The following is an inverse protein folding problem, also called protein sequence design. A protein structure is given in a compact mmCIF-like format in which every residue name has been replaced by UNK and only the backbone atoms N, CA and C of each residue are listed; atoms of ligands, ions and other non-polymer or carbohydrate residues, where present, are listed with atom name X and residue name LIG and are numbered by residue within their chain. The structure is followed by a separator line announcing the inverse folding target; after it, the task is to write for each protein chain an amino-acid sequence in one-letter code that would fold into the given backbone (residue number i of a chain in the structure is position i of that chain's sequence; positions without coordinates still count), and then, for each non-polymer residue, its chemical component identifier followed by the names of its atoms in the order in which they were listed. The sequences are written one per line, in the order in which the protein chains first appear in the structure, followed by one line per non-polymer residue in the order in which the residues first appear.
data_IF_420154055300
#
_entry.id   IF_420154055300
#
_cell.length_a   1.000
_cell.length_b   1.000
_cell.length_c   1.000
_cell.angle_alpha   90.00
_cell.angle_beta   90.00
_cell.angle_gamma   90.00
#
_symmetry.space_group_name_H-M   'P 1'
#
loop_
_entity.id
_entity.type
_entity.pdbx_description
1 polymer ?
#
# COMPACT_ATOMS: atom_id res chain seq x y z
N UNK A 1 -16.56 -10.71 -38.45
CA UNK A 1 -17.56 -10.99 -37.22
C UNK A 1 -16.41 -10.98 -35.92
N UNK A 2 -15.65 -12.41 -36.27
CA UNK A 2 -14.58 -12.41 -35.07
C UNK A 2 -13.95 -11.21 -35.05
N UNK A 3 -12.83 -10.40 -36.07
CA UNK A 3 -12.21 -9.29 -35.50
C UNK A 3 -12.88 -8.18 -34.49
N UNK A 4 -14.01 -7.97 -34.69
CA UNK A 4 -15.13 -7.30 -34.16
C UNK A 4 -14.84 -7.44 -32.73
N UNK A 5 -15.28 -8.75 -32.46
CA UNK A 5 -15.40 -9.67 -30.96
C UNK A 5 -14.00 -9.28 -30.37
N UNK A 6 -12.81 -9.19 -30.74
CA UNK A 6 -11.71 -9.20 -30.40
C UNK A 6 -11.36 -7.91 -29.78
N UNK A 7 -11.47 -6.88 -30.49
CA UNK A 7 -11.39 -5.26 -30.68
C UNK A 7 -11.58 -5.05 -29.12
N UNK A 8 -13.49 -5.14 -29.14
CA UNK A 8 -14.70 -4.92 -28.21
C UNK A 8 -13.59 -5.37 -26.54
N UNK A 9 -13.37 -6.98 -26.85
CA UNK A 9 -12.69 -7.61 -25.84
C UNK A 9 -11.17 -7.17 -24.93
N UNK A 10 -10.32 -6.13 -25.74
CA UNK A 10 -9.15 -5.41 -25.89
C UNK A 10 -9.90 -4.10 -25.13
N UNK A 11 -11.05 -3.50 -25.41
CA UNK A 11 -11.27 -2.75 -25.00
C UNK A 11 -11.85 -2.51 -23.58
N UNK A 12 -12.63 -3.71 -23.79
CA UNK A 12 -12.69 -4.41 -22.14
C UNK A 12 -12.27 -4.11 -20.96
N UNK A 13 -10.88 -5.13 -21.40
CA UNK A 13 -9.82 -5.18 -20.52
C UNK A 13 -9.39 -4.02 -20.21
N UNK A 14 -8.93 -3.23 -21.19
CA UNK A 14 -8.20 -2.34 -21.26
C UNK A 14 -8.63 -1.26 -20.11
N UNK A 15 -10.25 -0.76 -20.10
CA UNK A 15 -11.20 -0.24 -19.80
C UNK A 15 -11.23 -0.90 -17.63
N UNK A 16 -10.84 -1.87 -17.81
CA UNK A 16 -10.59 -2.37 -16.44
C UNK A 16 -9.42 -2.30 -15.40
N UNK A 17 -8.19 -2.44 -16.57
CA UNK A 17 -7.19 -2.06 -16.00
C UNK A 17 -6.86 -0.91 -15.75
N UNK A 18 -7.40 0.11 -16.49
CA UNK A 18 -7.48 1.71 -16.41
C UNK A 18 -7.99 1.89 -14.75
N UNK A 19 -9.20 1.81 -14.71
CA UNK A 19 -9.75 1.69 -13.58
C UNK A 19 -9.32 1.64 -12.10
N UNK A 20 -7.74 0.32 -12.21
CA UNK A 20 -7.29 -0.40 -11.31
C UNK A 20 -5.88 0.90 -11.24
N UNK A 21 -5.67 1.55 -12.46
CA UNK A 21 -4.37 3.01 -12.32
C UNK A 21 -4.90 4.03 -11.25
N UNK A 22 -5.85 4.13 -11.05
CA UNK A 22 -6.79 5.93 -10.61
C UNK A 22 -5.90 5.57 -9.75
N UNK A 23 -4.75 6.76 -9.56
CA UNK A 23 -4.25 7.14 -8.01
C UNK A 23 -2.48 7.53 -8.43
N UNK A 24 -2.29 7.63 -7.19
CA UNK A 24 -0.64 7.79 -7.71
C UNK A 24 -0.18 5.85 -7.27
N UNK A 25 0.75 5.68 -8.05
CA UNK A 25 0.88 3.86 -7.38
C UNK A 25 2.77 4.75 -6.69
N UNK A 26 2.99 3.90 -5.67
CA UNK A 26 4.02 3.99 -5.02
C UNK A 26 5.13 2.47 -5.50
N UNK A 27 6.49 2.95 -6.06
CA UNK A 27 7.12 2.04 -5.93
C UNK A 27 8.30 1.79 -5.15
N UNK A 28 9.18 0.76 -4.55
CA UNK A 28 10.28 0.67 -3.84
C UNK A 28 11.06 -0.49 -3.90
N UNK A 29 12.73 0.35 -4.31
CA UNK A 29 13.29 -0.72 -4.84
C UNK A 29 15.02 -0.08 -4.95
N UNK A 30 15.70 -0.98 -5.46
CA UNK A 30 17.44 -0.76 -5.34
C UNK A 30 17.72 0.38 -6.47
N UNK A 31 18.20 1.00 -6.37
CA UNK A 31 18.61 2.51 -7.24
C UNK A 31 19.70 2.42 -7.50
N UNK A 32 20.22 2.79 -8.65
CA UNK A 32 21.47 3.35 -8.62
C UNK A 32 21.54 4.57 -9.56
N UNK A 33 22.44 5.43 -9.15
CA UNK A 33 22.90 6.80 -9.78
C UNK A 33 24.08 6.82 -10.20
N UNK A 34 24.60 7.29 -11.91
CA UNK A 34 25.83 7.58 -12.00
C UNK A 34 25.78 9.05 -12.03
N UNK A 35 27.13 9.67 -11.15
CA UNK A 35 26.97 11.12 -11.11
C UNK A 35 28.27 11.62 -10.96
N UNK A 36 28.87 12.04 -11.90
CA UNK A 36 30.44 12.66 -12.38
C UNK A 36 31.38 11.25 -11.59
N UNK A 37 30.75 10.49 -12.85
CA UNK A 37 31.39 8.97 -12.74
C UNK A 37 31.46 7.91 -11.82
N UNK A 38 30.79 9.00 -10.79
CA UNK A 38 30.36 8.00 -9.20
C UNK A 38 29.23 7.58 -9.01
N UNK A 39 28.96 6.25 -8.86
CA UNK A 39 28.07 5.49 -8.58
C UNK A 39 27.66 6.24 -7.21
N UNK A 40 26.07 6.24 -6.92
CA UNK A 40 25.73 5.76 -6.03
C UNK A 40 24.38 5.09 -5.90
N UNK A 41 24.65 3.86 -4.70
CA UNK A 41 23.29 3.14 -4.45
C UNK A 41 22.96 3.33 -3.51
N UNK A 42 21.38 3.29 -3.92
CA UNK A 42 20.06 3.36 -2.85
C UNK A 42 19.32 2.29 -2.17
N UNK A 43 19.22 1.18 -1.81
CA UNK A 43 18.42 0.28 -1.61
C UNK A 43 17.71 0.50 -1.23
N UNK A 44 16.88 1.20 -1.23
CA UNK A 44 15.12 1.34 -1.14
C UNK A 44 14.75 2.59 -1.57
N UNK A 45 15.07 3.50 -2.46
CA UNK A 45 14.56 4.26 -2.83
C UNK A 45 12.94 4.26 -3.27
N UNK A 46 12.00 5.47 -3.25
CA UNK A 46 10.97 5.19 -3.74
C UNK A 46 10.29 6.12 -4.86
N UNK A 47 10.06 5.64 -6.09
CA UNK A 47 9.63 6.47 -7.22
C UNK A 47 7.84 6.08 -7.28
N UNK A 48 7.41 7.41 -7.77
CA UNK A 48 5.87 7.29 -7.74
C UNK A 48 5.17 7.79 -9.14
N UNK A 49 4.66 6.95 -9.55
CA UNK A 49 3.99 7.15 -10.97
C UNK A 49 2.38 7.61 -10.75
N UNK A 50 1.73 8.35 -11.16
CA UNK A 50 0.39 9.04 -11.33
C UNK A 50 0.17 9.31 -12.93
N UNK A 51 -0.69 8.38 -13.13
CA UNK A 51 -1.72 8.03 -14.73
C UNK A 51 -2.49 9.75 -14.51
N UNK A 52 -2.07 10.17 -15.55
CA UNK A 52 -3.07 11.60 -16.05
C UNK A 52 -3.90 11.26 -17.12
N UNK A 53 -3.45 10.21 -18.20
CA UNK A 53 -4.72 10.17 -18.51
C UNK A 53 -4.30 8.49 -19.65
N UNK A 54 -5.45 7.70 -20.43
CA UNK A 54 -4.71 6.26 -20.89
C UNK A 54 -3.65 6.32 -21.36
N UNK A 55 -2.54 7.35 -21.99
CA UNK A 55 -1.37 7.49 -22.82
C UNK A 55 -0.65 7.89 -22.31
N UNK A 56 -0.70 8.48 -20.74
CA UNK A 56 0.75 9.36 -20.11
C UNK A 56 0.21 9.57 -19.03
N UNK A 57 1.57 9.47 -17.78
CA UNK A 57 1.38 10.16 -16.77
C UNK A 57 2.38 10.75 -16.15
N UNK A 58 2.55 11.47 -14.94
CA UNK A 58 3.85 11.75 -14.33
C UNK A 58 4.59 10.52 -13.69
N UNK A 59 6.08 11.08 -12.97
CA UNK A 59 6.98 10.29 -12.95
C UNK A 59 7.93 11.17 -11.82
N UNK A 60 7.19 10.80 -11.03
CA UNK A 60 8.22 11.97 -9.17
C UNK A 60 9.84 10.32 -9.07
N UNK A 61 10.55 11.14 -9.18
CA UNK A 61 11.88 10.35 -8.78
C UNK A 61 12.50 11.13 -7.09
N UNK A 62 13.11 10.21 -6.61
CA UNK A 62 13.20 10.60 -4.93
C UNK A 62 14.80 11.28 -5.38
N UNK A 63 14.86 11.53 -3.97
CA UNK A 63 16.37 12.54 -4.40
C UNK A 63 17.60 11.62 -4.25
N UNK A 64 17.84 12.27 -4.97
CA UNK A 64 19.79 11.58 -5.69
C UNK A 64 20.53 12.17 -5.00
N UNK A 65 20.71 11.98 -3.75
CA UNK A 65 21.80 12.59 -2.94
C UNK A 65 23.40 11.53 -2.81
N UNK A 66 24.61 12.30 -2.94
CA UNK A 66 26.25 11.82 -2.14
C UNK A 66 26.44 12.67 -1.50
N UNK A 67 27.60 12.63 -0.72
CA UNK A 67 28.28 12.94 0.47
C UNK A 67 28.95 14.71 -0.45
N UNK A 68 28.81 14.71 -1.97
CA UNK A 68 29.06 16.21 -2.27
C UNK A 68 28.06 16.72 -3.61
N UNK A 69 26.56 16.16 -3.38
CA UNK A 69 25.70 17.04 -3.83
C UNK A 69 24.15 16.22 -3.74
N UNK A 70 23.04 17.02 -4.16
CA UNK A 70 21.58 16.49 -3.49
C UNK A 70 20.97 17.46 -4.97
N UNK A 71 20.43 16.02 -5.43
CA UNK A 71 19.20 16.95 -6.51
C UNK A 71 17.73 16.25 -5.82
N UNK A 72 17.31 17.67 -5.15
CA UNK A 72 15.94 16.99 -4.68
C UNK A 72 15.12 16.25 -5.91
N UNK A 73 14.06 15.91 -4.91
CA UNK A 73 12.85 14.88 -5.79
C UNK A 73 12.37 16.38 -6.84
N UNK A 74 12.16 15.43 -7.60
CA UNK A 74 11.38 15.69 -9.23
C UNK A 74 10.35 15.23 -9.75
N UNK A 75 9.56 16.01 -10.49
CA UNK A 75 8.46 15.39 -11.67
C UNK A 75 9.00 15.15 -12.66
N UNK A 76 8.90 14.40 -13.38
CA UNK A 76 8.62 14.11 -14.92
C UNK A 76 6.84 14.41 -15.52
N UNK A 77 6.71 15.19 -16.26
CA UNK A 77 5.32 15.16 -16.18
C UNK A 77 5.01 14.82 -17.83
N UNK A 78 3.76 14.20 -18.14
CA UNK A 78 3.33 13.60 -19.23
C UNK A 78 4.09 12.46 -20.08
N UNK A 79 4.81 11.76 -19.24
CA UNK A 79 5.82 10.47 -19.60
C UNK A 79 4.75 9.77 -20.63
N UNK A 80 4.85 9.67 -21.42
CA UNK A 80 3.89 8.46 -22.58
C UNK A 80 4.36 7.36 -22.10
N UNK A 81 3.12 6.77 -22.09
CA UNK A 81 3.10 4.68 -22.14
C UNK A 81 2.13 4.39 -23.19
N UNK A 82 2.50 3.03 -23.20
CA UNK A 82 1.78 2.48 -23.80
C UNK A 82 1.18 0.98 -23.22
N UNK A 83 0.03 0.38 -23.18
CA UNK A 83 -0.44 -0.95 -22.53
C UNK A 83 -0.66 -1.83 -23.00
N UNK A 84 0.01 -3.07 -23.08
CA UNK A 84 0.17 -4.07 -23.68
C UNK A 84 -1.23 -4.91 -22.96
N UNK A 85 -0.95 -6.31 -24.36
CA UNK A 85 -2.49 -7.10 -23.56
C UNK A 85 -1.92 -8.34 -22.65
N UNK A 86 -0.97 -8.28 -22.66
CA UNK A 86 -0.01 -8.96 -21.63
C UNK A 86 0.10 -8.50 -19.64
N UNK A 87 -0.64 -7.11 -19.85
CA UNK A 87 -0.65 -6.18 -19.00
C UNK A 87 0.85 -5.49 -18.34
N UNK A 88 1.24 -5.06 -19.55
CA UNK A 88 2.96 -4.80 -19.27
C UNK A 88 2.54 -2.89 -19.91
N UNK A 89 2.94 -2.01 -19.02
CA UNK A 89 2.69 -0.71 -19.33
C UNK A 89 4.32 -0.48 -19.64
N UNK A 90 4.46 0.21 -21.03
CA UNK A 90 5.90 0.50 -21.63
C UNK A 90 5.79 1.95 -21.63
N UNK A 91 7.17 2.83 -21.43
CA UNK A 91 7.66 3.56 -21.29
C UNK A 91 8.99 3.94 -22.93
N UNK A 92 8.35 4.05 -23.86
CA UNK A 92 8.90 4.02 -25.31
C UNK A 92 10.09 5.12 -24.85
N UNK A 93 11.14 5.05 -25.14
CA UNK A 93 12.28 5.61 -25.02
C UNK A 93 11.97 7.65 -25.34
N UNK A 94 12.05 7.88 -24.79
CA UNK A 94 11.70 9.57 -24.56
C UNK A 94 12.27 10.49 -24.25
N UNK A 95 12.65 11.48 -24.75
CA UNK A 95 13.12 13.05 -24.06
C UNK A 95 12.03 13.69 -22.87
N UNK A 96 12.63 14.61 -22.19
CA UNK A 96 12.15 15.26 -21.48
C UNK A 96 12.19 16.64 -20.99
N UNK A 97 12.01 17.23 -20.61
CA UNK A 97 12.35 18.25 -19.40
C UNK A 97 11.74 19.11 -18.57
N UNK A 98 11.99 19.09 -17.67
CA UNK A 98 11.40 19.57 -16.27
C UNK A 98 12.63 20.84 -15.23
N UNK A 99 11.86 21.25 -14.32
CA UNK A 99 12.39 21.98 -12.97
C UNK A 99 12.63 21.56 -11.75
N UNK A 100 14.05 21.51 -11.44
CA UNK A 100 13.83 21.56 -9.47
C UNK A 100 14.15 22.62 -8.76
N UNK A 101 13.79 23.10 -7.58
CA UNK A 101 14.10 23.95 -6.56
C UNK A 101 15.39 23.08 -5.62
N UNK A 102 15.93 23.97 -5.75
CA UNK A 102 17.14 23.78 -4.97
C UNK A 102 18.07 25.13 -4.27
N UNK A 103 17.38 25.14 -2.80
CA UNK A 103 17.97 26.44 -1.94
C UNK A 103 17.55 27.48 -2.69
N UNK A 104 15.93 27.44 -2.82
CA UNK A 104 15.26 28.30 -3.72
C UNK A 104 15.34 28.73 -5.17
N UNK A 105 16.76 28.18 -5.88
CA UNK A 105 16.96 28.74 -7.03
C UNK A 105 16.53 27.18 -7.96
N UNK A 106 15.57 27.54 -9.24
CA UNK A 106 15.21 26.73 -10.06
C UNK A 106 16.84 26.22 -10.94
N UNK A 107 16.86 25.03 -11.35
CA UNK A 107 17.61 24.46 -11.92
C UNK A 107 17.12 23.43 -13.27
N UNK A 108 17.35 23.58 -14.23
CA UNK A 108 16.88 22.54 -15.01
C UNK A 108 17.24 21.17 -15.05
N UNK A 109 16.49 20.32 -15.64
CA UNK A 109 16.87 18.89 -15.59
C UNK A 109 16.07 18.85 -17.26
N UNK A 110 17.40 18.51 -18.16
CA UNK A 110 16.77 18.11 -19.30
C UNK A 110 17.54 16.50 -19.84
N UNK A 111 16.16 15.42 -19.94
CA UNK A 111 17.03 14.56 -20.38
C UNK A 111 16.66 14.12 -21.58
N UNK A 112 17.59 13.44 -22.19
CA UNK A 112 17.96 12.91 -23.32
C UNK A 112 17.71 11.59 -23.68
N UNK A 113 17.47 10.61 -22.82
CA UNK A 113 16.39 9.13 -22.55
C UNK A 113 15.59 9.11 -21.10
N UNK A 114 14.44 8.61 -21.11
CA UNK A 114 13.52 8.17 -20.31
C UNK A 114 13.06 6.71 -20.99
N UNK A 115 13.15 5.51 -20.25
CA UNK A 115 12.24 4.60 -21.18
C UNK A 115 12.23 3.49 -19.19
N UNK A 116 11.14 3.05 -19.83
CA UNK A 116 10.93 1.82 -18.45
C UNK A 116 9.68 0.56 -18.84
N UNK A 117 9.21 0.18 -17.90
CA UNK A 117 8.21 -1.13 -17.99
C UNK A 117 7.57 -0.76 -16.66
N UNK A 118 6.45 -1.32 -16.66
CA UNK A 118 5.83 -1.53 -15.17
C UNK A 118 4.82 -2.93 -15.41
N UNK A 119 5.55 -3.86 -14.94
CA UNK A 119 4.63 -5.41 -15.73
C UNK A 119 3.67 -5.41 -14.07
N UNK A 120 2.88 -5.52 -14.32
CA UNK A 120 1.53 -5.71 -13.19
C UNK A 120 1.52 -7.04 -12.98
N UNK A 121 1.99 -8.36 -13.43
CA UNK A 121 1.69 -9.91 -13.02
C UNK A 121 2.81 -10.19 -12.02
N UNK A 122 4.00 -9.28 -11.80
CA UNK A 122 4.86 -9.60 -10.45
C UNK A 122 5.36 -7.84 -9.69
N UNK A 123 4.32 -7.00 -10.57
CA UNK A 123 4.39 -5.72 -9.58
C UNK A 123 5.60 -4.94 -9.94
N UNK A 124 6.30 -5.44 -10.48
CA UNK A 124 7.52 -4.65 -10.73
C UNK A 124 8.13 -3.38 -11.94
N UNK A 125 8.48 -2.36 -11.47
CA UNK A 125 8.48 -1.56 -12.29
C UNK A 125 10.27 -1.02 -12.40
N UNK A 126 10.73 -1.07 -14.22
CA UNK A 126 12.02 -1.04 -14.33
C UNK A 126 11.76 0.69 -15.15
N UNK A 127 13.29 1.31 -14.63
CA UNK A 127 13.19 2.96 -15.00
C UNK A 127 14.53 3.02 -15.06
N UNK A 128 14.78 3.43 -17.03
CA UNK A 128 16.43 4.43 -16.80
C UNK A 128 15.58 5.74 -17.23
N UNK A 129 17.11 6.31 -17.02
CA UNK A 129 17.08 7.70 -17.35
C UNK A 129 18.63 8.52 -17.42
N UNK A 130 18.50 8.89 -18.78
CA UNK A 130 19.76 9.68 -18.65
C UNK A 130 19.44 11.07 -18.78
N UNK A 131 20.05 12.26 -17.90
CA UNK A 131 19.66 13.99 -18.29
C UNK A 131 20.85 14.55 -18.08
N UNK A 132 21.02 15.73 -17.85
CA UNK A 132 21.42 16.95 -17.25
C UNK A 132 20.87 17.55 -16.28
N UNK A 133 22.10 18.58 -15.40
CA UNK A 133 21.03 18.86 -13.93
C UNK A 133 22.02 20.42 -14.63
N UNK A 134 21.02 21.46 -14.67
CA UNK A 134 21.29 22.80 -14.82
C UNK A 134 22.23 22.90 -16.22
N UNK A 135 23.47 23.59 -15.96
CA UNK A 135 24.37 23.92 -17.00
C UNK A 135 25.57 22.79 -16.54
N UNK A 136 25.13 21.64 -16.49
CA UNK A 136 26.59 20.53 -16.19
C UNK A 136 26.54 20.05 -17.61
N UNK A 137 28.12 20.50 -18.18
CA UNK A 137 28.31 19.35 -19.69
C UNK A 137 27.62 18.00 -19.64
N UNK A 138 28.10 17.08 -18.63
CA UNK A 138 27.97 15.99 -18.45
C UNK A 138 26.71 14.98 -18.27
N UNK A 139 26.48 13.73 -18.97
CA UNK A 139 25.24 12.97 -18.30
C UNK A 139 25.04 12.24 -17.28
N UNK A 140 24.33 12.85 -16.31
CA UNK A 140 23.53 11.78 -15.49
C UNK A 140 22.83 10.45 -15.71
N UNK A 141 23.21 9.70 -14.88
CA UNK A 141 22.12 8.37 -15.50
C UNK A 141 21.53 7.98 -14.27
N UNK A 142 19.86 7.54 -14.19
CA UNK A 142 19.11 7.09 -12.74
C UNK A 142 18.61 5.72 -13.54
N UNK A 143 18.59 4.57 -12.91
CA UNK A 143 17.98 2.90 -12.66
C UNK A 143 17.61 2.83 -11.50
N UNK A 144 16.54 2.33 -11.70
CA UNK A 144 15.58 1.49 -10.38
C UNK A 144 15.02 0.50 -10.97
N UNK A 145 15.03 -1.00 -10.39
CA UNK A 145 14.36 -2.05 -10.28
C UNK A 145 13.19 -2.10 -8.60
N UNK A 146 12.01 -1.51 -9.11
CA UNK A 146 10.71 -1.19 -7.46
C UNK A 146 9.74 -1.87 -7.55
N UNK A 147 9.03 -2.13 -6.55
CA UNK A 147 7.96 -3.09 -6.61
C UNK A 147 6.93 -2.40 -6.47
N UNK A 148 5.70 -2.64 -6.58
CA UNK A 148 4.43 -1.46 -6.11
C UNK A 148 4.07 -1.79 -4.83
N UNK A 149 4.15 -0.64 -4.13
CA UNK A 149 3.66 -1.05 -2.60
C UNK A 149 2.02 -0.77 -2.49
N UNK A 150 1.28 -2.25 -2.18
CA UNK A 150 -0.11 -1.77 -2.51
C UNK A 150 -0.53 -1.83 -0.95
N UNK A 151 -1.67 -0.52 -1.18
CA UNK A 151 -2.36 -0.16 0.05
C UNK A 151 -3.42 -1.66 0.21
N UNK A 152 -3.58 -1.62 1.50
CA UNK A 152 -4.64 -2.63 1.80
C UNK A 152 -5.55 -1.93 2.89
N UNK A 153 -6.62 -1.34 2.61
CA UNK A 153 -8.14 -1.16 3.43
C UNK A 153 -8.46 -2.04 4.44
N UNK A 154 -8.43 -2.15 5.62
CA UNK A 154 -9.05 -3.00 5.84
C UNK A 154 -9.92 -3.07 7.73
N UNK A 155 -10.81 -3.81 7.72
CA UNK A 155 -10.97 -3.35 9.25
C UNK A 155 -10.23 -4.59 10.07
N UNK A 156 -9.81 -4.06 11.19
CA UNK A 156 -9.13 -4.87 12.30
C UNK A 156 -9.54 -5.15 13.67
N UNK A 157 -9.20 -6.59 13.98
CA UNK A 157 -10.23 -6.83 15.50
C UNK A 157 -8.75 -6.88 16.14
N UNK A 158 -8.23 -6.52 17.31
CA UNK A 158 -7.42 -6.71 18.07
C UNK A 158 -8.15 -7.21 19.25
N UNK A 159 -7.44 -8.62 19.85
CA UNK A 159 -7.44 -9.09 21.17
C UNK A 159 -6.17 -8.72 21.52
N UNK A 160 -6.32 -8.92 22.86
CA UNK A 160 -5.47 -8.56 24.30
C UNK A 160 -5.44 -9.64 24.98
N UNK A 161 -4.48 -10.68 25.11
CA UNK A 161 -4.55 -11.32 26.11
C UNK A 161 -5.45 -12.45 26.27
N UNK A 162 -6.67 -12.41 25.22
CA UNK A 162 -7.66 -13.62 25.44
C UNK A 162 -8.99 -12.25 25.83
N UNK A 163 -8.44 -11.45 26.58
CA UNK A 163 -10.12 -11.16 27.28
C UNK A 163 -10.39 -9.85 26.88
N UNK A 164 -10.28 -9.25 26.05
CA UNK A 164 -10.01 -8.01 25.62
C UNK A 164 -10.28 -8.23 24.06
N UNK A 165 -11.52 -7.35 23.61
CA UNK A 165 -11.42 -7.87 22.08
C UNK A 165 -11.83 -6.01 21.59
N UNK A 166 -11.11 -5.28 20.99
CA UNK A 166 -11.23 -4.08 19.71
C UNK A 166 -11.14 -4.18 18.56
N UNK A 167 -12.22 -3.43 17.83
CA UNK A 167 -12.13 -3.63 16.32
C UNK A 167 -11.72 -2.01 15.98
N UNK A 168 -11.29 -1.94 14.61
CA UNK A 168 -11.52 -0.44 14.04
C UNK A 168 -11.68 -0.91 12.47
N UNK A 169 -12.33 0.03 11.88
CA UNK A 169 -12.76 -0.40 10.86
C UNK A 169 -11.75 0.65 9.56
N UNK A 170 -11.27 1.52 10.04
CA UNK A 170 -10.24 2.20 9.16
C UNK A 170 -8.63 1.87 9.34
N UNK A 171 -8.23 1.10 9.32
CA UNK A 171 -7.23 0.49 9.47
C UNK A 171 -6.67 0.66 7.75
N UNK A 172 -5.15 1.04 7.75
CA UNK A 172 -4.29 0.52 6.46
C UNK A 172 -3.37 0.28 6.44
N UNK A 173 -2.64 -0.35 5.91
CA UNK A 173 -1.20 -1.09 5.63
C UNK A 173 -0.76 -1.10 4.43
N UNK A 174 0.56 -1.15 4.13
CA UNK A 174 0.84 -1.09 2.70
C UNK A 174 1.64 -2.52 2.76
N UNK A 175 1.57 -3.36 1.69
CA UNK A 175 2.38 -4.77 1.32
C UNK A 175 3.05 -4.31 -0.12
N UNK A 176 4.30 -5.11 -0.08
CA UNK A 176 4.80 -4.67 -0.85
C UNK A 176 5.76 -6.28 -1.10
N UNK A 177 5.18 -6.93 -2.64
CA UNK A 177 5.74 -8.31 -2.13
C UNK A 177 7.10 -8.24 -3.79
N UNK A 178 8.33 -8.48 -3.48
CA UNK A 178 9.15 -8.37 -4.19
C UNK A 178 9.91 -9.79 -4.50
N UNK A 179 11.03 -9.67 -5.17
CA UNK A 179 11.97 -10.72 -5.28
C UNK A 179 13.71 -10.25 -4.78
N UNK A 180 14.33 -10.80 -3.78
CA UNK A 180 15.76 -10.56 -3.54
C UNK A 180 16.54 -11.63 -3.66
N UNK A 181 17.30 -11.59 -4.11
CA UNK A 181 18.40 -13.12 -4.35
C UNK A 181 17.72 -14.25 -4.88
N UNK A 182 16.53 -14.32 -5.88
CA UNK A 182 15.80 -15.32 -6.02
C UNK A 182 14.56 -15.54 -5.34
N UNK A 183 14.47 -15.27 -4.21
CA UNK A 183 13.71 -15.35 -2.75
C UNK A 183 12.40 -14.58 -2.69
N UNK A 184 11.46 -15.39 -2.82
CA UNK A 184 10.28 -14.14 -3.15
C UNK A 184 9.78 -13.71 -1.73
N UNK A 185 9.99 -12.34 -1.14
CA UNK A 185 9.89 -11.62 0.25
C UNK A 185 8.47 -10.62 0.44
N UNK A 186 8.03 -10.59 1.04
CA UNK A 186 6.73 -9.50 1.44
C UNK A 186 7.34 -8.78 2.56
N UNK A 187 7.34 -7.17 2.52
CA UNK A 187 6.92 -6.39 3.23
C UNK A 187 5.83 -5.77 3.63
N UNK A 188 5.82 -5.75 5.01
CA UNK A 188 4.11 -4.91 5.71
C UNK A 188 4.34 -3.93 6.66
N UNK A 189 4.43 -2.28 6.08
CA UNK A 189 4.19 -1.71 6.65
C UNK A 189 2.51 -1.88 7.55
N UNK A 190 2.31 -1.72 8.70
CA UNK A 190 1.48 -1.30 9.54
C UNK A 190 1.23 0.25 9.84
N UNK A 191 0.40 0.88 9.22
CA UNK A 191 -0.08 2.32 9.88
C UNK A 191 -0.61 2.57 10.65
N UNK A 192 -0.29 3.78 11.47
CA UNK A 192 -0.97 4.46 12.59
C UNK A 192 -2.25 3.85 12.49
N UNK A 193 -2.71 3.12 13.75
CA UNK A 193 -4.15 3.17 14.24
C UNK A 193 -4.70 3.37 15.91
N UNK A 194 -6.19 3.53 16.10
CA UNK A 194 -6.14 3.59 17.13
C UNK A 194 -7.38 2.51 17.71
N UNK A 195 -7.09 2.69 18.96
CA UNK A 195 -7.73 2.06 19.60
C UNK A 195 -8.95 2.88 20.68
N UNK A 196 -10.59 3.18 20.67
CA UNK A 196 -11.51 4.07 21.29
C UNK A 196 -11.53 3.37 22.27
N UNK A 197 -11.97 3.59 23.51
CA UNK A 197 -12.52 3.68 25.13
C UNK A 197 -12.07 1.92 25.51
N UNK A 198 -10.65 1.69 24.94
CA UNK A 198 -9.96 0.50 25.92
C UNK A 198 -10.11 1.10 27.68
N UNK A 199 -9.59 -0.49 28.07
CA UNK A 199 -9.32 0.01 29.70
C UNK A 199 -7.98 0.94 30.03
N UNK A 200 -7.54 1.06 29.05
CA UNK A 200 -6.04 1.78 29.53
C UNK A 200 -6.94 3.94 28.70
N UNK A 201 -8.11 3.55 28.43
CA UNK A 201 -8.30 4.90 27.34
C UNK A 201 -8.32 4.97 25.77
N UNK A 202 -8.38 5.82 25.63
CA UNK A 202 -8.12 5.71 24.08
C UNK A 202 -6.45 5.53 23.96
N UNK A 203 -5.91 4.48 23.01
CA UNK A 203 -4.43 3.66 22.73
C UNK A 203 -4.22 4.25 21.18
N UNK A 204 -3.60 4.72 20.80
CA UNK A 204 -2.91 5.38 19.29
C UNK A 204 -1.08 4.17 19.51
N UNK A 205 -1.71 3.49 18.36
CA UNK A 205 -0.35 2.50 17.82
C UNK A 205 0.03 2.98 16.76
N UNK A 206 1.57 4.41 16.58
CA UNK A 206 2.05 4.85 15.34
C UNK A 206 2.88 3.64 14.53
N UNK A 207 3.01 4.27 13.33
CA UNK A 207 3.64 3.07 12.46
C UNK A 207 5.12 2.46 12.70
N UNK A 208 4.83 1.34 12.08
CA UNK A 208 6.24 0.52 11.77
C UNK A 208 6.08 -0.45 10.57
N UNK A 209 7.31 -0.83 10.37
CA UNK A 209 7.53 -1.95 9.30
C UNK A 209 8.18 -3.07 9.23
N UNK A 210 7.30 -4.27 8.90
CA UNK A 210 8.29 -5.44 9.17
C UNK A 210 8.48 -6.04 7.75
N UNK A 211 9.82 -6.55 7.20
CA UNK A 211 11.01 -6.63 6.24
C UNK A 211 10.86 -7.51 5.87
N UNK A 212 10.87 -8.23 4.24
CA UNK A 212 11.98 -9.74 4.45
C UNK A 212 10.96 -10.63 4.78
N UNK A 213 9.50 -10.92 5.06
CA UNK A 213 8.75 -11.92 4.97
C UNK A 213 9.06 -13.12 3.96
N UNK A 214 9.05 -13.96 4.44
CA UNK A 214 9.30 -15.22 3.42
C UNK A 214 8.42 -16.20 3.60
N UNK A 215 7.71 -17.28 2.84
CA UNK A 215 6.68 -17.92 2.54
C UNK A 215 7.07 -19.42 3.48
N UNK A 216 6.46 -19.63 4.51
CA UNK A 216 6.66 -20.50 5.46
C UNK A 216 4.78 -21.81 5.19
N UNK A 217 5.46 -22.90 4.31
CA UNK A 217 4.80 -24.32 3.90
C UNK A 217 3.48 -24.55 5.30
N UNK A 218 3.97 -24.45 6.21
CA UNK A 218 3.49 -25.09 7.38
C UNK A 218 2.26 -23.92 7.33
N UNK A 219 2.83 -22.59 7.60
CA UNK A 219 2.01 -21.42 8.09
C UNK A 219 0.85 -21.13 6.71
N UNK A 220 1.37 -21.35 5.51
CA UNK A 220 0.52 -21.40 4.29
C UNK A 220 0.98 -19.92 3.92
N UNK A 221 1.71 -19.22 4.44
CA UNK A 221 1.77 -17.99 3.80
C UNK A 221 3.36 -16.83 4.13
N UNK A 222 3.00 -15.68 3.99
CA UNK A 222 4.29 -15.08 4.03
C UNK A 222 4.67 -14.91 5.74
N UNK A 223 5.57 -15.39 6.37
CA UNK A 223 5.89 -14.99 8.11
C UNK A 223 6.99 -14.48 8.49
N UNK A 224 7.28 -13.98 9.61
CA UNK A 224 8.07 -13.54 10.08
C UNK A 224 8.53 -13.89 11.64
N UNK A 225 9.10 -13.85 11.87
CA UNK A 225 8.81 -13.85 13.51
C UNK A 225 10.41 -12.65 13.98
N UNK A 226 9.63 -11.55 13.88
CA UNK A 226 10.53 -10.45 13.79
C UNK A 226 11.30 -9.62 15.34
N UNK A 227 10.72 -10.67 16.50
CA UNK A 227 11.33 -10.67 17.91
C UNK A 227 13.03 -10.04 17.82
N UNK A 228 14.09 -10.29 17.62
CA UNK A 228 15.31 -9.29 17.68
C UNK A 228 15.32 -8.32 16.39
N UNK A 229 14.51 -7.83 15.75
CA UNK A 229 14.78 -6.77 14.54
C UNK A 229 15.14 -5.67 14.88
N UNK A 230 14.94 -5.71 16.34
CA UNK A 230 14.92 -4.02 17.08
C UNK A 230 13.77 -3.16 16.25
N UNK A 231 12.56 -3.16 16.10
CA UNK A 231 11.75 -2.71 16.14
C UNK A 231 11.47 -1.35 16.76
N UNK A 232 10.96 -0.71 16.77
CA UNK A 232 10.34 -0.10 17.51
C UNK A 232 8.96 0.87 16.50
N UNK A 233 8.25 1.38 17.90
CA UNK A 233 7.03 1.68 17.25
C UNK A 233 6.54 3.41 18.40
N UNK A 234 6.40 4.31 17.62
CA UNK A 234 5.38 5.33 18.90
C UNK A 234 4.42 4.84 19.19
N UNK A 235 3.73 5.13 20.77
CA UNK A 235 2.88 4.79 21.66
C UNK A 235 1.76 6.26 22.48
N UNK A 236 0.94 6.11 22.22
CA UNK A 236 0.19 7.16 23.10
C UNK A 236 -1.12 6.29 23.80
N UNK A 237 -1.22 6.72 24.88
CA UNK A 237 -2.70 6.40 25.75
C UNK A 237 -3.13 7.86 26.36
N UNK A 238 -3.98 7.61 26.27
CA UNK A 238 -5.32 9.14 26.60
C UNK A 238 -5.98 8.45 27.39
N UNK A 239 -6.23 8.99 28.44
CA UNK A 239 -7.95 9.07 29.28
C UNK A 239 -8.08 10.38 29.89
N UNK A 240 -9.83 10.73 29.51
CA UNK A 240 -10.09 11.96 30.37
C UNK A 240 -9.27 13.38 29.64
N UNK A 241 -8.75 13.45 28.31
CA UNK A 241 -8.16 13.79 27.65
C UNK A 241 -7.12 14.72 27.96
N UNK A 242 -6.21 13.52 28.87
CA UNK A 242 -4.82 13.80 29.44
C UNK A 242 -4.05 12.24 28.98
N UNK A 243 -2.85 12.72 27.77
CA UNK A 243 -2.13 11.65 27.67
C UNK A 243 -1.19 10.93 29.00
N UNK A 244 -1.76 9.60 29.23
CA UNK A 244 -1.40 9.20 29.91
C UNK A 244 0.49 8.27 29.75
N UNK A 245 0.20 8.06 28.64
CA UNK A 245 1.79 7.41 28.23
C UNK A 245 1.98 8.33 26.46
N UNK A 246 3.09 8.64 26.62
CA UNK A 246 3.85 8.93 24.80
C UNK A 246 5.26 8.84 24.65
N UNK A 247 5.69 7.96 24.13
CA UNK A 247 6.67 7.53 23.66
C UNK A 247 7.38 6.43 23.02
N UNK A 248 8.15 6.40 22.46
CA UNK A 248 8.90 5.12 21.89
C UNK A 248 8.78 4.19 22.72
N UNK A 249 8.37 2.52 22.40
CA UNK A 249 8.34 1.65 22.73
C UNK A 249 9.20 0.64 21.62
N UNK A 250 9.69 -0.72 22.05
CA UNK A 250 10.39 -1.76 21.59
C UNK A 250 9.21 -2.90 21.78
N UNK A 251 9.09 -3.62 20.94
CA UNK A 251 8.94 -5.25 21.16
C UNK A 251 9.69 -5.73 21.80
N UNK A 252 8.78 -6.91 22.59
CA UNK A 252 9.38 -7.70 23.51
C UNK A 252 10.68 -8.66 22.83
N UNK A 253 11.89 -8.99 23.09
CA UNK A 253 12.32 -9.95 22.20
C UNK A 253 12.46 -11.60 22.95
N UNK A 254 11.88 -11.38 24.27
CA UNK A 254 11.85 -13.11 24.65
C UNK A 254 10.64 -13.33 24.72
N UNK A 255 9.40 -12.72 23.78
CA UNK A 255 7.94 -12.87 23.51
C UNK A 255 7.82 -13.11 21.72
N UNK A 256 6.71 -13.75 22.31
CA UNK A 256 6.14 -13.64 20.32
C UNK A 256 5.82 -12.64 19.55
N UNK A 257 6.44 -12.28 18.94
CA UNK A 257 6.50 -11.10 18.18
C UNK A 257 6.41 -11.33 16.55
N UNK A 258 5.39 -11.64 15.76
CA UNK A 258 5.65 -12.54 14.66
C UNK A 258 4.28 -12.08 13.38
N UNK A 259 4.10 -11.78 12.39
CA UNK A 259 3.54 -11.65 11.75
C UNK A 259 3.10 -13.00 10.27
N UNK A 260 2.21 -13.04 9.83
CA UNK A 260 1.73 -13.77 8.80
C UNK A 260 0.69 -13.35 7.82
N UNK A 261 1.35 -13.00 6.66
CA UNK A 261 0.57 -12.66 5.58
C UNK A 261 -0.02 -13.64 4.20
N UNK A 262 -1.40 -13.86 4.08
CA UNK A 262 -1.72 -15.02 3.27
C UNK A 262 -2.24 -14.12 2.17
N UNK A 263 -1.98 -14.70 0.92
CA UNK A 263 -2.51 -14.67 -0.23
C UNK A 263 -3.27 -15.28 -1.27
N UNK A 264 -4.19 -14.54 -1.79
CA UNK A 264 -5.14 -15.91 -2.92
C UNK A 264 -5.14 -15.44 -4.25
N UNK A 265 -3.99 -15.99 -4.79
CA UNK A 265 -3.51 -15.29 -5.73
C UNK A 265 -2.34 -14.22 -6.12
N UNK A 266 -2.83 -12.68 -6.53
CA UNK A 266 -2.19 -11.87 -6.05
C UNK A 266 -3.02 -10.63 -5.51
N UNK A 267 -4.14 -11.14 -4.70
CA UNK A 267 -4.36 -10.37 -3.27
C UNK A 267 -4.28 -10.77 -2.22
N UNK A 268 -4.20 -9.79 -1.54
CA UNK A 268 -3.82 -10.25 0.31
C UNK A 268 -5.25 -10.79 0.60
N UNK A 269 -5.14 -11.61 1.26
CA UNK A 269 -6.52 -12.68 1.74
C UNK A 269 -6.58 -12.58 3.20
N UNK A 270 -5.22 -12.33 4.06
CA UNK A 270 -5.68 -12.44 5.40
C UNK A 270 -4.27 -11.29 6.22
N UNK A 271 -3.95 -10.93 7.39
CA UNK A 271 -2.70 -10.26 8.03
C UNK A 271 -3.24 -11.01 9.11
N UNK A 272 -2.05 -11.57 9.76
CA UNK A 272 -2.38 -11.63 11.48
C UNK A 272 -1.09 -11.10 12.19
N UNK A 273 -0.87 -10.67 12.70
CA UNK A 273 -0.08 -9.74 13.88
C UNK A 273 0.02 -10.07 15.01
N UNK A 274 0.87 -10.61 15.80
CA UNK A 274 1.01 -11.07 16.83
C UNK A 274 1.92 -10.41 18.03
N UNK A 275 2.19 -9.58 18.58
CA UNK A 275 2.94 -8.68 19.29
C UNK A 275 2.88 -8.62 20.88
N UNK A 276 4.10 -8.42 21.15
CA UNK A 276 4.02 -8.13 23.08
C UNK A 276 4.95 -6.68 23.07
N UNK A 277 4.62 -5.73 23.54
CA UNK A 277 4.99 -4.04 23.95
C UNK A 277 5.70 -4.34 25.40
N UNK A 278 7.18 -4.08 24.93
CA UNK A 278 7.79 -4.00 26.35
C UNK A 278 7.56 -5.01 27.56
N UNK A 279 7.29 -4.38 28.85
CA UNK A 279 7.02 -5.48 29.82
C UNK A 279 5.03 -5.33 30.28
N UNK A 280 4.54 -4.97 29.14
CA UNK A 280 3.27 -5.63 28.79
C UNK A 280 2.49 -7.42 29.21
N UNK A 281 2.17 -7.62 30.51
CA UNK A 281 1.72 -8.76 30.69
C UNK A 281 1.34 -9.70 29.53
N UNK A 282 0.14 -9.14 28.76
CA UNK A 282 -0.26 -10.14 27.29
C UNK A 282 0.20 -9.36 26.06
N UNK A 283 0.29 -10.64 25.27
CA UNK A 283 -0.05 -10.77 23.98
C UNK A 283 -1.14 -9.93 23.37
N UNK A 284 -0.74 -8.98 22.19
CA UNK A 284 -1.84 -8.41 21.68
C UNK A 284 -1.58 -9.47 20.02
N UNK A 285 -3.21 -9.34 19.62
CA UNK A 285 -2.77 -10.53 18.30
C UNK A 285 -3.97 -9.51 17.06
N UNK A 286 -3.57 -8.98 16.66
CA UNK A 286 -4.19 -7.77 15.46
C UNK A 286 -4.64 -8.83 14.37
N UNK A 287 -5.49 -8.91 13.72
CA UNK A 287 -6.12 -10.18 12.68
C UNK A 287 -6.97 -8.67 11.67
N UNK A 288 -6.79 -8.88 10.48
CA UNK A 288 -7.19 -8.25 9.03
C UNK A 288 -7.99 -9.08 8.10
N UNK A 289 -9.20 -8.39 8.29
CA UNK A 289 -10.54 -8.72 6.99
C UNK A 289 -10.07 -8.03 6.07
N UNK A 290 -9.18 -8.95 4.77
CA UNK A 290 -9.25 -7.88 3.81
C UNK A 290 -10.85 -8.15 3.02
N UNK A 291 -11.82 -9.27 2.89
CA UNK A 291 -12.49 -9.64 2.57
C UNK A 291 -13.81 -8.46 2.90
N UNK A 292 -13.34 -7.65 3.93
CA UNK A 292 -14.53 -6.74 4.34
C UNK A 292 -14.42 -5.61 3.07
N UNK A 293 -15.27 -5.73 2.47
CA UNK A 293 -15.80 -4.59 0.82
C UNK A 293 -16.63 -4.31 1.96
N UNK A 294 -16.75 -3.25 2.84
CA UNK A 294 -17.62 -1.85 3.46
C UNK A 294 -18.42 -3.00 3.82
N UNK A 295 -18.88 -4.52 3.97
CA UNK A 295 -19.97 -4.67 4.73
C UNK A 295 -19.37 -6.28 5.67
N UNK A 296 -19.16 -5.90 6.81
CA UNK A 296 -19.03 -7.00 7.81
C UNK A 296 -20.22 -7.96 7.92
N UNK A 297 -19.83 -9.34 7.56
CA UNK A 297 -20.34 -10.25 7.75
C UNK A 297 -21.07 -10.37 8.86
N UNK A 298 -22.00 -9.80 9.31
CA UNK A 298 -22.47 -10.27 10.32
C UNK A 298 -22.96 -11.55 10.94
N UNK A 299 -21.23 -12.09 11.18
CA UNK A 299 -21.30 -13.76 12.11
C UNK A 299 -22.68 -13.22 12.82
N UNK A 300 -23.54 -14.10 12.60
CA UNK A 300 -24.92 -14.61 13.44
C UNK A 300 -24.25 -15.42 14.78
N UNK A 301 -24.08 -14.45 15.93
CA UNK A 301 -23.89 -14.94 16.93
C UNK A 301 -25.35 -14.85 17.31
N UNK A 302 -26.08 -16.05 18.10
CA UNK A 302 -27.23 -16.00 17.88
C UNK A 302 -27.71 -15.47 19.34
N UNK A 303 -26.81 -14.38 19.90
CA UNK A 303 -27.28 -13.40 20.74
C UNK A 303 -27.04 -11.69 20.57
N UNK A 304 -26.98 -11.20 19.70
CA UNK A 304 -27.20 -10.06 19.28
C UNK A 304 -28.79 -9.51 18.88
N UNK A 305 -29.56 -8.89 19.58
CA UNK A 305 -31.23 -8.08 19.24
C UNK A 305 -31.44 -8.05 17.75
N UNK A 306 -32.10 -9.03 17.42
CA UNK A 306 -32.39 -8.62 15.75
C UNK A 306 -33.44 -7.14 16.02
N UNK A 307 -33.06 -6.13 15.78
CA UNK A 307 -33.55 -4.93 15.55
C UNK A 307 -34.49 -5.09 14.05
N UNK A 308 -35.34 -5.99 14.01
CA UNK A 308 -36.42 -6.64 13.61
C UNK A 308 -37.40 -5.40 13.39
N UNK A 309 -37.07 -4.23 12.68
CA UNK A 309 -37.74 -3.23 13.08
C UNK A 309 -38.99 -3.42 12.23
N UNK A 310 -38.94 -4.28 10.88
CA UNK A 310 -40.07 -4.26 9.60
C UNK A 310 -39.78 -3.52 8.63
N UNK A 311 -38.61 -2.43 9.12
CA UNK A 311 -38.17 -1.42 7.85
C UNK A 311 -37.45 -2.21 6.55
N UNK A 312 -37.34 -1.47 5.59
CA UNK A 312 -37.20 -1.63 4.43
C UNK A 312 -35.87 -0.50 3.68
N UNK A 313 -35.13 -0.87 3.91
CA UNK A 313 -33.67 0.47 3.68
C UNK A 313 -33.03 0.55 1.95
N UNK A 314 -32.90 1.22 1.43
CA UNK A 314 -32.21 1.70 0.25
C UNK A 314 -30.65 0.92 0.64
N UNK A 315 -29.65 0.87 -0.61
CA UNK A 315 -28.91 0.59 -0.46
C UNK A 315 -27.65 2.00 0.28
N UNK A 316 -28.40 3.48 0.54
CA UNK A 316 -28.01 4.73 1.11
C UNK A 316 -28.10 4.40 2.56
N UNK A 317 -28.73 3.07 2.86
CA UNK A 317 -29.27 3.08 4.11
C UNK A 317 -30.55 4.13 4.89
N UNK A 318 -31.54 5.00 3.25
CA UNK A 318 -32.42 5.01 4.09
C UNK A 318 -33.71 4.27 4.04
N UNK A 319 -34.37 4.40 4.72
CA UNK A 319 -36.11 3.79 5.17
C UNK A 319 -36.62 3.96 3.58
N UNK A 320 -37.47 3.56 2.84
CA UNK A 320 -38.18 3.36 1.64
C UNK A 320 -39.26 2.69 2.15
N UNK A 321 -40.21 2.86 1.20
CA UNK A 321 -41.97 2.66 1.11
C UNK A 321 -41.58 0.97 0.22
N UNK A 322 -42.80 0.32 0.32
CA UNK A 322 -43.40 -1.11 -0.27
C UNK A 322 -42.94 -0.27 -1.96
N UNK A 323 -43.18 0.30 -2.21
CA UNK A 323 -43.15 0.67 -3.62
C UNK A 323 -42.04 1.01 -4.56
N UNK A 324 -41.16 0.98 -3.82
CA UNK A 324 -39.23 1.25 -3.87
C UNK A 324 -39.23 0.54 -4.86
N UNK A 325 -38.63 0.71 -6.39
CA UNK A 325 -38.05 -0.09 -6.94
C UNK A 325 -36.49 0.09 -6.89
N UNK A 326 -36.21 -1.15 -7.08
CA UNK A 326 -34.47 -1.71 -6.63
C UNK A 326 -34.15 -2.67 -5.69
N UNK A 327 -32.60 -1.91 -5.33
CA UNK A 327 -32.19 -3.10 -4.39
C UNK A 327 -32.46 -2.32 -3.03
N UNK A 328 -32.59 -3.20 -2.44
CA UNK A 328 -33.26 -2.75 -0.66
C UNK A 328 -32.92 -3.85 0.31
N UNK A 329 -32.59 -3.69 1.23
CA UNK A 329 -31.92 -4.21 2.66
C UNK A 329 -33.29 -4.44 3.63
N UNK A 330 -33.73 -5.83 4.03
CA UNK A 330 -34.63 -5.55 4.67
C UNK A 330 -34.22 -7.45 5.48
N UNK A 331 -34.24 -6.77 6.91
CA UNK A 331 -33.39 -7.99 7.83
C UNK A 331 -32.24 -7.97 7.60
N UNK A 332 -31.24 -6.86 7.63
CA UNK A 332 -29.67 -7.12 6.68
C UNK A 332 -29.81 -8.39 5.80
N UNK A 333 -30.99 -8.23 5.24
CA UNK A 333 -30.40 -9.17 3.23
C UNK A 333 -31.21 -8.25 2.70
N UNK A 334 -30.18 -8.75 1.43
CA UNK A 334 -30.59 -7.97 0.08
C UNK A 334 -31.70 -8.64 -0.80
N UNK A 335 -32.57 -7.61 -1.36
CA UNK A 335 -33.61 -7.96 -2.10
C UNK A 335 -33.77 -7.16 -3.36
N UNK A 336 -33.79 -7.38 -4.59
CA UNK A 336 -34.16 -7.04 -5.67
C UNK A 336 -35.55 -6.56 -6.08
N UNK A 337 -35.93 -5.19 -5.62
CA UNK A 337 -37.87 -4.78 -6.03
C UNK A 337 -38.02 -4.50 -7.37
N UNK A 338 -39.07 -4.72 -8.16
CA UNK A 338 -39.06 -4.65 -9.87
C UNK A 338 -40.33 -4.06 -9.95
#
# INVERSE_FOLDING_TARGET
MKKIFTLALATLMAGNMIAQMHGVLNFAGASTANVLNQNVENPSDTVKFEMVNAASGNITLPNITNDNFVISSFTIANVAFTMGANHVVTMPDQTFATKVTVGGEEKNITGSSLKGTYDMADNSLTLNLTFKYGAMPFDMTYSIKAYYIKPVASAITVNVGGAFNYANENVSYSVRKYIDNNVQKVDVEISTYTLDNTVMGNLTLGTYTVKGLTYDEEKGGFYRDYKNDGLKFHFTAETGGKKTMDGDYSFNPEKNNNILVKYNGNKVEDIVNTFQMGAMPFAIVTKFDTNSSGITSVTNDEKSNKINDGKIYNIYGQVVGEDYKGIVIINGKKYLKR
#
